data_IF_990779349286
#
_entry.id   IF_990779349286
#
_cell.length_a   1.000
_cell.length_b   1.000
_cell.length_c   1.000
_cell.angle_alpha   90.00
_cell.angle_beta   90.00
_cell.angle_gamma   90.00
#
_symmetry.space_group_name_H-M   'P 1'
#
loop_
_entity.id
_entity.type
_entity.pdbx_description
1 polymer ?
#
# COMPACT_ATOMS: atom_id res chain seq x y z
N UNK A 1 18.81 1.84 -23.76
CA UNK A 1 17.24 1.22 -23.91
C UNK A 1 16.91 0.23 -24.54
N UNK A 2 16.34 -1.02 -23.87
CA UNK A 2 15.95 -2.06 -25.06
C UNK A 2 14.35 -2.87 -24.07
N UNK A 3 13.07 -2.92 -25.47
CA UNK A 3 11.90 -3.30 -25.29
C UNK A 3 11.74 -4.28 -25.26
N UNK A 4 12.44 -5.75 -24.63
CA UNK A 4 12.05 -7.01 -24.85
C UNK A 4 11.72 -7.52 -24.25
N UNK A 5 11.16 -6.81 -22.73
CA UNK A 5 10.62 -7.38 -21.59
C UNK A 5 9.25 -6.68 -21.18
N UNK A 6 8.39 -7.27 -20.18
CA UNK A 6 7.19 -6.29 -19.40
C UNK A 6 7.94 -6.26 -18.27
N UNK A 7 7.07 -5.47 -17.58
CA UNK A 7 7.57 -4.95 -15.69
C UNK A 7 7.56 -6.06 -15.24
N UNK A 8 7.24 -7.30 -15.74
CA UNK A 8 7.56 -7.93 -14.53
C UNK A 8 8.37 -9.15 -15.14
N UNK A 9 9.18 -8.53 -15.67
CA UNK A 9 10.19 -9.64 -16.29
C UNK A 9 10.17 -10.36 -17.21
N UNK A 10 8.85 -10.63 -17.54
CA UNK A 10 8.19 -11.97 -18.44
C UNK A 10 8.54 -11.36 -20.00
N UNK A 11 8.73 -12.20 -20.97
CA UNK A 11 9.25 -11.95 -22.29
C UNK A 11 8.50 -10.88 -22.91
N UNK A 12 8.67 -10.01 -23.70
CA UNK A 12 7.56 -9.17 -24.46
C UNK A 12 7.97 -9.73 -26.05
N UNK A 13 7.12 -10.65 -26.55
CA UNK A 13 7.68 -11.44 -28.21
C UNK A 13 6.98 -10.41 -29.04
N UNK A 14 8.15 -10.60 -30.45
CA UNK A 14 8.02 -9.57 -31.36
C UNK A 14 6.44 -9.23 -32.03
N UNK A 15 5.76 -10.31 -31.92
CA UNK A 15 4.53 -10.41 -32.56
C UNK A 15 3.17 -9.77 -31.62
N UNK A 16 4.04 -10.04 -30.28
CA UNK A 16 3.01 -9.25 -29.63
C UNK A 16 3.49 -7.96 -29.06
N UNK A 17 4.74 -7.68 -29.27
CA UNK A 17 5.14 -6.39 -28.96
C UNK A 17 4.40 -5.07 -29.63
N UNK A 18 3.53 -3.66 -29.27
CA UNK A 18 2.97 -2.88 -29.70
C UNK A 18 3.73 -2.22 -30.11
N UNK A 19 5.05 -1.37 -30.27
CA UNK A 19 5.97 -0.82 -30.69
C UNK A 19 6.25 -1.78 -31.98
N UNK A 20 6.84 -3.06 -31.64
CA UNK A 20 7.11 -3.83 -32.93
C UNK A 20 5.97 -3.58 -34.62
N UNK A 21 4.46 -3.96 -33.92
CA UNK A 21 3.73 -3.69 -34.71
C UNK A 21 3.44 -2.31 -35.40
N UNK A 22 3.35 -1.55 -34.79
CA UNK A 22 3.58 0.20 -34.45
C UNK A 22 4.53 0.17 -36.31
N UNK A 23 5.62 -0.17 -35.70
CA UNK A 23 6.54 -0.16 -36.62
C UNK A 23 6.10 -1.13 -37.86
N UNK A 24 6.21 -2.15 -38.00
CA UNK A 24 5.58 -3.36 -38.87
C UNK A 24 4.74 -2.87 -39.92
N UNK A 25 4.14 -2.12 -39.34
CA UNK A 25 2.68 -1.47 -39.98
C UNK A 25 2.25 -0.84 -40.20
N UNK A 26 3.04 0.98 -39.92
CA UNK A 26 3.11 1.70 -40.05
C UNK A 26 2.37 2.51 -39.27
N UNK A 27 1.92 2.16 -38.45
CA UNK A 27 0.76 2.96 -37.46
C UNK A 27 1.34 3.67 -36.74
N UNK A 28 0.21 4.45 -36.25
CA UNK A 28 0.89 5.99 -35.19
C UNK A 28 0.25 5.04 -33.69
N UNK A 29 1.28 5.12 -32.86
CA UNK A 29 1.06 5.20 -31.05
C UNK A 29 1.19 6.18 -30.75
N UNK A 30 -0.25 6.84 -30.01
CA UNK A 30 0.39 7.82 -28.45
C UNK A 30 0.46 7.82 -27.42
N UNK A 31 0.86 8.34 -26.76
CA UNK A 31 1.32 8.24 -25.30
C UNK A 31 0.99 6.97 -24.67
N UNK A 32 1.66 6.04 -25.32
CA UNK A 32 1.95 4.38 -24.68
C UNK A 32 2.66 4.03 -24.15
N UNK A 33 2.27 3.65 -22.59
CA UNK A 33 3.13 3.69 -20.90
C UNK A 33 3.26 2.13 -21.77
N UNK A 34 4.88 2.06 -21.45
CA UNK A 34 5.49 0.87 -21.41
C UNK A 34 7.10 1.30 -20.39
N UNK A 35 7.83 -0.68 -21.03
CA UNK A 35 8.99 -0.50 -19.78
C UNK A 35 9.79 -0.72 -20.96
N UNK A 36 11.24 0.53 -21.14
CA UNK A 36 12.38 0.19 -21.52
C UNK A 36 13.21 -0.26 -20.53
N UNK A 37 13.86 -1.05 -20.85
CA UNK A 37 15.56 -2.36 -20.13
C UNK A 37 16.59 -1.36 -20.07
N UNK A 38 17.24 -0.90 -19.21
CA UNK A 38 18.48 -0.68 -19.22
C UNK A 38 19.61 -1.81 -19.20
N UNK A 39 20.88 -1.30 -19.56
CA UNK A 39 21.72 -2.82 -20.06
C UNK A 39 21.80 -3.21 -19.10
N UNK A 40 21.97 -2.91 -17.51
CA UNK A 40 22.20 -2.94 -16.43
C UNK A 40 21.09 -3.78 -15.59
N UNK A 41 19.94 -4.12 -16.24
CA UNK A 41 19.16 -5.15 -15.95
C UNK A 41 17.66 -3.93 -15.03
N UNK A 42 17.87 -2.56 -15.24
CA UNK A 42 16.85 -1.90 -14.43
C UNK A 42 15.30 -1.68 -15.19
N UNK A 43 14.91 -1.46 -15.09
CA UNK A 43 13.83 -1.16 -15.72
C UNK A 43 13.04 0.17 -15.53
N UNK A 44 12.91 0.93 -16.71
CA UNK A 44 12.44 2.39 -16.79
C UNK A 44 11.35 2.82 -17.26
N UNK A 45 10.54 3.00 -16.89
CA UNK A 45 8.84 3.36 -17.27
C UNK A 45 9.44 4.63 -18.33
N UNK A 46 8.17 4.55 -19.31
CA UNK A 46 8.35 5.24 -20.68
C UNK A 46 7.06 5.68 -20.89
N UNK A 47 6.69 6.87 -21.52
CA UNK A 47 5.84 7.28 -22.37
C UNK A 47 6.41 7.73 -23.64
N UNK A 48 6.20 6.84 -24.64
CA UNK A 48 6.31 6.38 -25.89
C UNK A 48 5.49 6.99 -27.62
N UNK A 49 5.60 7.42 -27.87
CA UNK A 49 5.09 7.96 -29.17
C UNK A 49 5.53 7.44 -30.51
N UNK A 50 5.01 6.73 -31.57
CA UNK A 50 5.29 5.93 -32.71
C UNK A 50 4.82 6.63 -34.11
N UNK A 51 5.42 7.92 -34.67
CA UNK A 51 4.83 8.19 -36.19
C UNK A 51 5.85 7.49 -37.54
N UNK A 52 4.74 6.76 -38.60
CA UNK A 52 5.50 6.46 -39.49
C UNK A 52 5.88 7.43 -40.40
N UNK A 53 7.48 7.13 -40.61
CA UNK A 53 8.03 8.50 -41.39
C UNK A 53 7.69 8.22 -42.45
N UNK A 54 7.31 9.22 -43.51
CA UNK A 54 6.89 9.37 -44.89
C UNK A 54 7.76 10.13 -45.83
N UNK A 55 8.55 9.95 -46.86
CA UNK A 55 8.87 10.91 -47.67
C UNK A 55 8.74 10.30 -49.30
N UNK A 56 8.54 11.75 -50.02
CA UNK A 56 7.69 11.01 -51.50
C UNK A 56 6.09 10.51 -51.17
N UNK A 57 5.35 10.33 -50.04
CA UNK A 57 4.62 9.63 -49.70
C UNK A 57 4.98 7.88 -49.75
N UNK A 58 5.91 7.87 -49.51
CA UNK A 58 6.52 6.15 -49.37
C UNK A 58 7.23 5.91 -47.76
N UNK A 59 6.70 4.85 -47.36
CA UNK A 59 7.45 4.77 -46.08
C UNK A 59 8.61 4.38 -46.08
N UNK A 60 9.39 5.11 -45.36
CA UNK A 60 10.81 5.14 -45.22
C UNK A 60 11.34 5.01 -43.78
N UNK A 61 9.98 4.57 -42.75
CA UNK A 61 10.50 4.24 -41.06
C UNK A 61 9.47 4.31 -40.30
N UNK A 62 9.85 4.44 -39.32
CA UNK A 62 9.04 5.11 -37.88
C UNK A 62 10.25 5.81 -37.23
N UNK A 63 9.52 7.16 -36.32
CA UNK A 63 10.51 7.50 -35.13
C UNK A 63 9.15 7.62 -33.95
N UNK A 64 10.47 7.12 -32.82
CA UNK A 64 9.56 6.52 -31.88
C UNK A 64 10.49 7.51 -31.07
N UNK A 65 9.69 8.48 -30.16
CA UNK A 65 10.21 9.61 -29.25
C UNK A 65 9.96 9.09 -28.13
N UNK A 66 10.31 8.80 -27.10
CA UNK A 66 9.65 8.52 -25.94
C UNK A 66 10.38 9.45 -24.41
N UNK A 67 9.54 9.54 -23.45
CA UNK A 67 9.65 10.23 -22.35
C UNK A 67 10.13 9.19 -21.20
N UNK A 68 11.16 9.25 -20.44
CA UNK A 68 11.77 8.86 -19.14
C UNK A 68 10.37 9.67 -18.05
N UNK A 69 9.42 8.60 -17.64
CA UNK A 69 8.42 8.96 -16.45
C UNK A 69 8.50 8.14 -14.68
N UNK A 70 9.62 8.12 -15.13
CA UNK A 70 10.32 7.30 -13.62
C UNK A 70 9.99 8.20 -11.99
N UNK A 71 10.14 9.63 -12.62
CA UNK A 71 10.21 10.46 -11.26
C UNK A 71 8.44 10.64 -10.95
N UNK A 72 7.60 10.95 -12.19
CA UNK A 72 6.41 11.44 -12.47
C UNK A 72 5.70 9.74 -11.58
N UNK A 73 5.87 8.49 -12.18
CA UNK A 73 5.45 7.37 -11.44
C UNK A 73 5.80 7.53 -10.11
N UNK A 74 7.07 7.63 -9.55
CA UNK A 74 7.52 7.27 -8.22
C UNK A 74 6.69 8.84 -7.12
N UNK A 75 6.40 9.74 -8.28
CA UNK A 75 5.43 10.61 -7.22
C UNK A 75 4.25 10.20 -7.48
N UNK A 76 3.72 10.15 -8.12
CA UNK A 76 2.21 9.44 -8.39
C UNK A 76 1.62 7.92 -7.46
N UNK A 77 2.84 7.24 -6.97
CA UNK A 77 2.90 6.17 -6.16
C UNK A 77 3.05 6.89 -4.47
N UNK A 78 3.99 7.72 -4.79
CA UNK A 78 3.87 8.85 -3.13
C UNK A 78 2.61 9.21 -2.78
N UNK A 79 2.30 9.94 -3.86
CA UNK A 79 0.67 10.56 -2.99
C UNK A 79 -0.57 9.39 -2.76
N UNK A 80 -0.17 8.51 -4.18
CA UNK A 80 -0.88 7.11 -3.81
C UNK A 80 -1.47 6.94 -2.10
N UNK A 81 0.53 6.42 -1.91
CA UNK A 81 0.53 5.94 -0.89
C UNK A 81 0.00 6.62 0.34
N UNK A 82 0.23 7.88 0.47
CA UNK A 82 0.10 9.19 1.85
C UNK A 82 -1.81 9.14 1.67
N UNK A 83 -2.30 9.21 0.31
CA UNK A 83 -3.48 9.21 0.67
C UNK A 83 -4.36 8.25 1.00
N UNK A 84 -3.44 6.64 1.40
CA UNK A 84 -3.99 5.85 2.06
C UNK A 84 -3.67 5.14 3.11
N UNK A 85 -2.23 6.17 3.86
CA UNK A 85 -1.25 5.28 4.95
C UNK A 85 -1.10 6.46 5.63
N UNK A 86 -1.27 6.13 7.54
CA UNK A 86 -0.81 7.19 8.51
C UNK A 86 0.80 6.92 8.67
N UNK A 87 1.35 8.46 8.05
CA UNK A 87 3.07 8.73 8.11
C UNK A 87 3.51 7.80 8.96
N UNK A 88 3.22 8.38 10.18
CA UNK A 88 4.07 7.63 11.33
C UNK A 88 4.24 6.15 11.61
N UNK A 89 3.05 5.62 11.55
CA UNK A 89 2.91 3.98 11.68
C UNK A 89 2.95 3.22 10.62
N UNK A 90 3.22 3.57 9.51
CA UNK A 90 2.48 3.10 7.71
C UNK A 90 1.68 2.54 7.80
N UNK A 91 0.88 2.12 9.02
CA UNK A 91 -0.98 1.37 8.52
C UNK A 91 -1.72 2.11 7.51
N UNK A 92 -2.91 1.39 7.16
CA UNK A 92 -3.87 2.49 6.94
C UNK A 92 -4.32 3.33 7.41
N UNK A 93 -4.56 4.52 6.83
CA UNK A 93 -5.55 5.63 7.55
C UNK A 93 -6.52 5.85 7.94
N UNK A 94 -7.43 6.12 8.53
CA UNK A 94 -8.46 6.55 8.62
C UNK A 94 -9.81 6.62 7.29
N UNK A 95 -9.05 7.61 6.30
CA UNK A 95 -9.97 7.58 5.12
C UNK A 95 -10.11 6.14 4.13
N UNK A 96 -8.74 5.24 3.94
CA UNK A 96 -9.09 4.06 3.97
C UNK A 96 -9.90 2.79 4.38
N UNK A 97 -9.70 3.12 5.92
CA UNK A 97 -10.52 2.40 6.69
C UNK A 97 -12.27 2.33 6.80
N UNK A 98 -12.58 3.59 6.41
CA UNK A 98 -13.67 4.00 6.71
C UNK A 98 -14.47 3.39 5.28
N UNK A 99 -13.42 3.38 4.47
CA UNK A 99 -13.95 3.00 2.56
C UNK A 99 -13.94 1.61 2.64
N UNK A 100 -13.16 0.68 3.32
CA UNK A 100 -13.27 -0.76 3.40
C UNK A 100 -14.38 -1.12 4.19
N UNK A 101 -14.52 -0.49 5.16
CA UNK A 101 -15.12 -1.22 6.49
C UNK A 101 -16.92 -1.03 5.49
N UNK A 102 -17.06 0.26 4.72
CA UNK A 102 -18.62 0.01 3.98
C UNK A 102 -18.34 -0.84 2.68
N UNK A 103 -17.45 -1.17 2.24
CA UNK A 103 -17.02 -2.33 1.42
C UNK A 103 -17.43 -3.68 2.04
N UNK A 104 -17.14 -3.93 3.63
CA UNK A 104 -17.16 -5.01 4.34
C UNK A 104 -18.44 -4.98 5.12
N UNK A 105 -19.49 -3.90 5.20
CA UNK A 105 -20.74 -3.86 5.52
C UNK A 105 -21.42 -4.34 4.27
N UNK A 106 -21.06 -4.19 2.95
CA UNK A 106 -21.73 -4.95 2.42
C UNK A 106 -21.48 -6.33 1.60
N UNK A 107 -20.27 -6.99 2.25
CA UNK A 107 -20.29 -8.30 2.08
C UNK A 107 -20.77 -9.45 3.14
N UNK A 108 -20.97 -8.23 4.41
CA UNK A 108 -21.80 -9.18 5.45
C UNK A 108 -23.46 -9.13 5.16
N UNK A 109 -23.88 -7.76 4.93
CA UNK A 109 -25.16 -8.40 4.13
C UNK A 109 -25.25 -9.23 2.95
N UNK A 110 -24.76 -9.87 1.79
CA UNK A 110 -24.34 -10.68 1.06
C UNK A 110 -24.13 -12.58 1.90
N UNK A 111 -23.77 -12.33 2.96
CA UNK A 111 -23.31 -13.77 3.52
C UNK A 111 -22.41 -13.68 4.48
N UNK A 112 -21.50 -12.72 3.82
CA UNK A 112 -19.81 -12.67 4.75
C UNK A 112 -20.09 -12.77 5.90
N UNK A 113 -18.70 -13.15 7.04
CA UNK A 113 -18.90 -13.01 8.46
C UNK A 113 -17.79 -11.98 8.44
N UNK A 114 -17.89 -11.22 9.62
CA UNK A 114 -16.42 -10.15 9.54
C UNK A 114 -16.70 -9.74 11.60
N UNK A 115 -15.61 -9.06 11.65
CA UNK A 115 -15.62 -8.43 13.21
C UNK A 115 -14.48 -7.52 12.90
N UNK A 116 -15.44 -6.48 13.15
CA UNK A 116 -14.58 -4.60 13.72
C UNK A 116 -14.13 -4.85 15.26
N UNK A 117 -13.04 -4.73 15.12
CA UNK A 117 -12.15 -4.37 16.91
C UNK A 117 -11.80 -2.75 16.56
N UNK A 118 -12.41 -2.25 17.82
CA UNK A 118 -11.86 -0.51 17.55
C UNK A 118 -10.90 -0.79 19.11
N UNK A 119 -9.43 -0.13 19.12
CA UNK A 119 -8.63 -0.03 20.05
C UNK A 119 -8.14 1.08 20.71
N UNK A 120 -8.06 1.39 21.80
CA UNK A 120 -7.77 3.06 22.20
C UNK A 120 -6.51 2.38 22.94
N UNK A 121 -5.51 3.22 23.18
CA UNK A 121 -4.43 3.06 23.92
C UNK A 121 -4.38 3.64 25.66
N UNK A 122 -4.52 2.92 26.60
CA UNK A 122 -5.24 3.59 27.75
C UNK A 122 -3.92 4.35 28.20
N UNK A 123 -4.21 5.68 28.68
CA UNK A 123 -3.10 6.94 29.37
C UNK A 123 -2.34 7.21 28.33
N UNK A 124 -2.46 6.98 26.65
CA UNK A 124 -1.14 7.08 26.58
C UNK A 124 -0.74 9.04 26.14
N UNK A 125 -1.77 9.69 26.37
CA UNK A 125 -1.46 11.46 26.84
C UNK A 125 -0.23 11.33 28.05
N UNK A 126 -0.42 10.31 28.83
CA UNK A 126 -0.08 10.26 30.48
C UNK A 126 1.67 9.88 29.27
N UNK A 127 1.79 9.02 28.99
CA UNK A 127 3.23 8.65 28.00
C UNK A 127 3.94 10.37 27.30
N UNK A 128 3.25 10.92 26.46
CA UNK A 128 3.31 11.91 25.76
C UNK A 128 4.05 13.03 27.28
N UNK A 129 3.15 13.24 28.11
CA UNK A 129 3.34 14.32 29.35
C UNK A 129 4.35 14.14 29.58
N UNK A 130 5.01 12.66 30.30
CA UNK A 130 6.48 12.47 30.70
C UNK A 130 7.19 12.23 30.01
N UNK A 131 7.61 11.35 28.96
CA UNK A 131 8.59 10.89 28.21
C UNK A 131 8.28 11.86 26.86
N UNK A 132 7.70 12.91 26.36
CA UNK A 132 7.61 13.45 25.05
C UNK A 132 7.18 12.91 24.49
N UNK A 133 6.69 13.46 23.01
CA UNK A 133 6.15 13.64 21.76
C UNK A 133 6.61 12.09 21.21
N UNK A 134 8.16 12.50 21.59
CA UNK A 134 8.96 11.22 20.36
C UNK A 134 8.90 9.90 21.30
N UNK A 135 8.54 9.80 22.24
CA UNK A 135 8.29 8.76 23.15
C UNK A 135 6.91 7.82 22.81
N UNK A 136 6.00 9.17 22.93
CA UNK A 136 4.57 8.34 22.02
C UNK A 136 4.25 7.72 20.61
N UNK A 137 5.82 8.98 19.54
CA UNK A 137 5.69 8.13 18.36
C UNK A 137 6.43 6.85 18.27
N UNK A 138 6.95 6.71 18.92
CA UNK A 138 7.98 5.69 18.93
C UNK A 138 7.10 4.53 19.59
N UNK A 139 6.42 4.72 20.46
CA UNK A 139 5.17 3.76 21.21
C UNK A 139 4.45 3.20 19.81
N UNK A 140 4.05 4.20 19.40
CA UNK A 140 2.58 3.69 18.32
C UNK A 140 3.37 3.18 17.36
N UNK A 141 4.46 3.64 16.23
CA UNK A 141 5.38 3.01 15.79
C UNK A 141 5.25 1.04 16.11
N UNK A 142 5.72 0.88 17.09
CA UNK A 142 6.35 -0.14 17.70
C UNK A 142 5.31 -1.11 17.99
N UNK A 143 4.33 -0.22 18.83
CA UNK A 143 2.13 -1.44 19.00
C UNK A 143 1.99 -1.50 17.30
N UNK A 144 1.74 -0.67 16.70
CA UNK A 144 1.72 -1.27 14.96
C UNK A 144 2.22 -2.32 14.16
N UNK A 145 3.55 -2.35 15.00
CA UNK A 145 4.33 -3.53 13.98
C UNK A 145 3.65 -4.61 14.62
N UNK A 146 3.55 -4.78 16.21
CA UNK A 146 3.46 -6.16 16.94
C UNK A 146 1.81 -6.20 16.74
N UNK A 147 0.91 -5.55 16.68
CA UNK A 147 -0.42 -5.91 16.04
C UNK A 147 -0.32 -6.35 14.21
N UNK A 148 0.20 -5.70 13.53
CA UNK A 148 0.31 -6.46 12.37
C UNK A 148 1.07 -7.75 12.04
N UNK A 149 1.81 -8.17 12.95
CA UNK A 149 2.26 -9.57 12.75
C UNK A 149 1.56 -10.36 13.58
N UNK A 150 0.03 -9.97 14.13
CA UNK A 150 -0.65 -10.93 14.34
C UNK A 150 -2.21 -11.18 13.49
N UNK A 151 -1.96 -10.45 12.36
CA UNK A 151 -3.07 -9.91 11.18
C UNK A 151 -2.30 -10.80 10.14
N UNK A 152 -3.64 -11.52 9.77
CA UNK A 152 -3.70 -12.23 8.28
C UNK A 152 -3.04 -11.14 6.90
N UNK A 153 -3.26 -11.49 6.06
CA UNK A 153 -3.09 -10.69 4.55
C UNK A 153 -4.83 -10.24 4.28
N UNK A 154 -5.66 -10.73 4.97
CA UNK A 154 -6.81 -10.42 4.61
C UNK A 154 -7.72 -9.56 5.06
N UNK A 155 -6.13 -9.43 7.13
CA UNK A 155 -7.76 -8.44 7.86
C UNK A 155 -7.19 -7.12 7.25
N UNK A 156 -7.15 -5.85 7.80
CA UNK A 156 -7.18 -4.56 8.07
C UNK A 156 -6.72 -4.16 9.06
N UNK A 157 -5.85 -3.09 9.09
CA UNK A 157 -5.27 -2.59 10.52
C UNK A 157 -5.16 -1.06 9.55
N UNK A 158 -5.89 -0.49 11.02
CA UNK A 158 -5.70 0.86 10.60
C UNK A 158 -5.18 1.90 11.40
N UNK A 159 -4.62 2.85 11.65
CA UNK A 159 -4.76 4.60 12.47
C UNK A 159 -5.44 5.06 12.35
N UNK A 160 -6.49 5.40 13.43
CA UNK A 160 -7.69 6.38 12.78
C UNK A 160 -6.85 7.91 13.48
N UNK A 161 -6.02 7.83 14.15
CA UNK A 161 -5.44 9.08 14.67
C UNK A 161 -5.34 9.00 16.18
N UNK A 162 -4.65 10.11 16.51
CA UNK A 162 -4.25 9.93 17.77
C UNK A 162 -3.25 7.95 18.49
N UNK A 163 -4.36 7.68 19.31
CA UNK A 163 -4.16 6.49 20.04
C UNK A 163 -4.92 5.50 19.30
N UNK A 164 -5.92 5.96 18.42
CA UNK A 164 -6.86 4.88 18.23
C UNK A 164 -7.00 3.75 17.05
N UNK A 165 -6.95 3.10 16.58
CA UNK A 165 -7.22 1.60 15.84
C UNK A 165 -7.95 1.15 15.75
N UNK A 166 -8.25 0.89 14.39
CA UNK A 166 -9.24 0.07 13.87
C UNK A 166 -8.69 -1.13 13.34
N UNK A 167 -9.38 -2.45 13.27
CA UNK A 167 -8.50 -4.05 12.29
C UNK A 167 -10.23 -4.53 12.50
N UNK A 168 -10.02 -4.65 10.85
CA UNK A 168 -11.39 -5.90 10.29
C UNK A 168 -10.69 -6.76 10.16
N UNK A 169 -11.12 -8.29 11.02
CA UNK A 169 -11.38 -9.28 11.12
C UNK A 169 -11.98 -9.88 9.99
N UNK A 170 -11.72 -10.30 8.66
CA UNK A 170 -12.37 -10.98 7.66
C UNK A 170 -12.66 -12.44 8.18
N UNK A 171 -13.60 -13.03 7.81
CA UNK A 171 -14.25 -14.69 7.39
C UNK A 171 -13.67 -15.55 8.83
N UNK A 172 -13.90 -14.55 9.83
CA UNK A 172 -13.66 -15.07 11.24
C UNK A 172 -14.98 -15.40 11.68
N UNK A 173 -15.46 -16.88 12.46
CA UNK A 173 -16.07 -17.39 13.40
C UNK A 173 -16.49 -16.79 14.87
N UNK A 174 -17.68 -16.47 15.08
CA UNK A 174 -18.29 -15.70 15.92
C UNK A 174 -17.83 -15.86 17.42
N UNK A 175 -17.53 -17.31 17.37
CA UNK A 175 -16.88 -17.59 19.09
C UNK A 175 -15.17 -17.88 18.79
N UNK A 176 -14.72 -17.02 17.79
CA UNK A 176 -13.24 -16.73 17.89
C UNK A 176 -12.84 -15.16 18.07
N UNK A 177 -13.71 -14.65 17.83
CA UNK A 177 -13.95 -13.02 17.68
C UNK A 177 -13.28 -12.35 19.01
N UNK A 178 -13.84 -12.75 20.56
CA UNK A 178 -13.49 -12.19 21.30
C UNK A 178 -12.01 -12.82 22.08
N UNK A 179 -12.35 -13.97 21.43
CA UNK A 179 -10.38 -14.57 21.51
C UNK A 179 -9.31 -14.34 20.81
N UNK A 180 -9.82 -13.77 20.03
CA UNK A 180 -8.83 -12.75 18.79
C UNK A 180 -8.81 -11.33 19.45
N UNK A 181 -9.82 -10.92 19.93
CA UNK A 181 -9.66 -9.77 20.36
C UNK A 181 -9.18 -9.28 22.03
N UNK A 182 -8.82 -10.88 22.53
CA UNK A 182 -8.45 -10.61 23.88
C UNK A 182 -6.77 -10.47 23.59
N UNK A 183 -6.54 -11.63 22.37
CA UNK A 183 -5.12 -11.36 21.77
C UNK A 183 -4.45 -10.61 22.10
N UNK A 184 -5.09 -9.20 21.02
CA UNK A 184 -4.49 -7.93 20.68
C UNK A 184 -4.11 -7.18 22.01
N UNK A 185 -5.51 -7.89 23.33
CA UNK A 185 -5.06 -6.86 24.13
C UNK A 185 -4.07 -7.70 25.24
N UNK A 186 -3.89 -8.65 25.37
CA UNK A 186 -2.49 -9.53 25.90
C UNK A 186 -1.43 -9.01 25.40
N UNK A 187 -1.02 -8.76 23.80
CA UNK A 187 0.25 -7.75 23.11
C UNK A 187 0.39 -6.50 24.00
N UNK A 188 -0.51 -6.05 24.37
CA UNK A 188 -0.61 -4.52 24.75
C UNK A 188 0.05 -4.48 26.51
N UNK A 189 -0.42 -5.67 26.91
CA UNK A 189 0.03 -5.77 28.59
C UNK A 189 0.63 -6.36 28.91
N UNK A 190 1.44 -7.10 27.82
CA UNK A 190 2.54 -7.90 27.69
C UNK A 190 3.67 -6.85 27.50
N UNK A 191 3.57 -6.00 26.82
CA UNK A 191 4.44 -5.55 26.20
C UNK A 191 5.28 -4.06 26.88
N UNK A 192 6.44 -4.56 27.18
CA UNK A 192 7.23 -3.75 28.08
C UNK A 192 7.99 -2.75 26.96
N UNK A 193 7.09 -1.43 27.18
CA UNK A 193 7.65 -0.15 26.45
C UNK A 193 8.74 0.50 27.03
N UNK A 194 10.22 0.59 26.44
CA UNK A 194 11.38 1.26 27.41
C UNK A 194 11.83 2.55 26.30
N UNK A 195 11.22 3.71 27.19
CA UNK A 195 12.20 4.77 26.32
C UNK A 195 13.23 5.70 27.35
N UNK A 196 14.05 6.30 26.49
CA UNK A 196 14.93 6.53 27.90
C UNK A 196 16.01 5.94 28.87
N UNK A 197 15.95 4.82 28.83
CA UNK A 197 16.08 3.70 29.64
C UNK A 197 15.14 3.29 31.05
N UNK A 198 13.79 3.82 30.88
CA UNK A 198 12.92 3.97 31.69
C UNK A 198 11.33 2.77 31.07
N UNK A 199 11.28 1.98 31.75
CA UNK A 199 10.23 1.09 31.45
C UNK A 199 8.86 1.83 31.68
N UNK A 200 7.72 1.73 30.72
CA UNK A 200 6.50 1.94 31.20
C UNK A 200 5.63 1.12 30.48
N UNK A 201 4.38 0.38 31.10
CA UNK A 201 3.34 -0.14 31.10
C UNK A 201 2.42 0.08 29.64
N UNK A 202 1.86 -0.54 29.04
CA UNK A 202 0.95 -0.05 28.26
C UNK A 202 -0.30 -0.85 28.29
N UNK A 203 -1.47 -0.21 28.17
CA UNK A 203 -2.66 -0.94 28.58
C UNK A 203 -3.64 -0.32 27.02
N UNK A 204 -4.64 -1.22 26.79
CA UNK A 204 -5.56 -0.82 25.88
C UNK A 204 -6.78 -1.11 26.10
N UNK A 205 -7.98 -0.20 25.61
CA UNK A 205 -9.47 -0.96 26.03
C UNK A 205 -10.04 -1.06 24.18
N UNK A 206 -10.17 -2.40 24.25
CA UNK A 206 -11.04 -2.85 22.37
C UNK A 206 -12.65 -2.68 22.69
N UNK A 207 -13.02 -2.19 22.25
CA UNK A 207 -14.32 -2.71 21.46
C UNK A 207 -14.92 -3.44 20.72
N UNK A 208 -15.57 -4.65 20.67
CA UNK A 208 -16.48 -5.19 19.43
C UNK A 208 -17.69 -5.07 18.37
N UNK A 209 -17.92 -5.46 17.48
CA UNK A 209 -18.61 -5.09 16.91
C UNK A 209 -18.65 -6.13 15.77
#
# INVERSE_FOLDING_TARGET
LFHYAHEDGSANPDDTCLLQNAYAHGEELRSWKTVFWHHQGTAVPVECTVFPLRIDGQREGSVVAFRDVSERHAFEQELSWQANHDPLTRLYNRRYFEKHLEEEVARCQRGGTSALLYLDLDRFKYINDIAGHAAGDQLLIEISQQMRERLRDADLLARLGGDEFAIILRDIADDKVLMTAESFREILEGYSFVYGGQPYRIYGSIGVA
#
